data_IF_548109417369
#
_entry.id   IF_548109417369
#
_cell.length_a   1.000
_cell.length_b   1.000
_cell.length_c   1.000
_cell.angle_alpha   90.00
_cell.angle_beta   90.00
_cell.angle_gamma   90.00
#
_symmetry.space_group_name_H-M   'P 1'
#
loop_
_entity.id
_entity.type
_entity.pdbx_description
1 polymer ?
#
# COMPACT_ATOMS: atom_id res chain seq x y z
N UNK A 1 2.62 -11.92 -3.28
CA UNK A 1 2.52 -10.56 -2.32
C UNK A 1 1.32 -9.91 -2.47
N UNK A 2 0.86 -9.98 -1.28
CA UNK A 2 0.31 -8.87 -1.24
C UNK A 2 0.12 -7.48 -1.38
N UNK A 3 -1.10 -6.68 -2.51
CA UNK A 3 -1.47 -5.76 -2.43
C UNK A 3 -2.65 -4.99 -1.81
N UNK A 4 -2.29 -4.05 -1.05
CA UNK A 4 -3.49 -3.03 -0.03
C UNK A 4 -3.78 -2.22 -0.64
N UNK A 5 -4.06 -2.00 -2.07
CA UNK A 5 -3.96 -0.35 -2.42
C UNK A 5 -5.22 0.59 -1.67
N UNK A 6 -6.20 0.12 -1.78
CA UNK A 6 -7.06 0.92 -0.67
C UNK A 6 -7.42 1.32 0.78
N UNK A 7 -7.66 2.30 1.14
CA UNK A 7 -7.56 2.61 2.65
C UNK A 7 -9.40 3.72 3.19
N UNK A 8 -9.58 3.52 4.45
CA UNK A 8 -10.54 3.91 4.93
C UNK A 8 -10.69 5.42 4.33
N UNK A 9 -10.20 5.89 3.53
CA UNK A 9 -10.76 7.52 2.94
C UNK A 9 -11.18 7.81 1.22
N UNK A 10 -11.24 6.26 1.05
CA UNK A 10 -11.66 6.16 -0.39
C UNK A 10 -12.99 6.57 -0.86
N UNK A 11 -13.79 6.11 0.19
CA UNK A 11 -15.32 6.31 0.50
C UNK A 11 -15.64 8.08 0.84
N UNK A 12 -14.82 8.12 1.16
CA UNK A 12 -15.04 9.88 1.07
C UNK A 12 -14.60 11.10 -0.25
N UNK A 13 -15.97 12.07 -0.37
CA UNK A 13 -15.93 12.57 -1.87
C UNK A 13 -14.91 13.83 -1.63
N UNK A 14 -13.96 13.69 -0.51
CA UNK A 14 -12.73 14.87 -0.12
C UNK A 14 -11.74 14.08 -0.79
N UNK A 15 -10.55 14.55 -1.70
CA UNK A 15 -9.17 14.07 -1.94
C UNK A 15 -8.87 13.37 -0.65
N UNK A 16 -8.16 12.04 -1.26
CA UNK A 16 -7.42 11.22 -0.29
C UNK A 16 -6.05 11.64 -0.19
N UNK A 17 -5.80 11.88 0.19
CA UNK A 17 -3.88 12.26 0.88
C UNK A 17 -3.28 11.49 0.88
N UNK A 18 -3.67 10.25 1.23
CA UNK A 18 -2.63 8.74 1.47
C UNK A 18 -2.69 8.35 0.60
N UNK A 19 -4.08 8.18 -0.48
CA UNK A 19 -3.92 7.05 -2.25
C UNK A 19 -2.73 7.46 -2.32
N UNK A 20 -2.17 6.18 -3.01
CA UNK A 20 -1.38 5.95 -4.18
C UNK A 20 -2.37 5.90 -5.33
N UNK A 21 -1.75 7.10 -6.48
CA UNK A 21 -3.00 6.86 -7.69
C UNK A 21 -3.73 5.72 -8.09
N UNK A 22 -4.53 5.59 -8.94
CA UNK A 22 -4.65 4.33 -9.63
C UNK A 22 -3.92 3.80 -10.89
N UNK A 23 -3.39 5.10 -11.24
CA UNK A 23 -2.45 4.45 -12.58
C UNK A 23 -0.86 4.37 -12.10
N UNK A 24 -0.88 4.54 -10.75
CA UNK A 24 0.85 4.33 -10.53
C UNK A 24 0.70 2.74 -10.02
N UNK A 25 -0.60 1.97 -9.67
CA UNK A 25 -1.16 1.02 -8.81
C UNK A 25 -0.83 0.42 -10.57
N UNK A 26 -1.41 0.67 -11.47
CA UNK A 26 -1.99 -0.05 -12.51
C UNK A 26 -0.30 -0.36 -13.68
N UNK A 27 0.59 0.35 -13.58
CA UNK A 27 1.71 0.37 -13.73
C UNK A 27 2.64 -0.53 -12.91
N UNK A 28 2.32 0.00 -11.71
CA UNK A 28 3.15 -1.30 -10.54
C UNK A 28 2.66 -2.79 -10.92
N UNK A 29 1.50 -2.96 -11.12
CA UNK A 29 1.07 -4.55 -11.03
C UNK A 29 1.65 -4.70 -12.77
N UNK A 30 1.71 -3.92 -13.78
CA UNK A 30 2.37 -4.41 -14.96
C UNK A 30 3.82 -4.93 -14.74
N UNK A 31 4.63 -3.93 -13.87
CA UNK A 31 5.93 -4.32 -13.75
C UNK A 31 5.89 -5.11 -13.35
N UNK A 32 5.46 -6.05 -12.40
CA UNK A 32 5.66 -7.20 -11.48
C UNK A 32 5.67 -8.48 -12.58
N UNK A 33 6.94 -8.86 -11.78
CA UNK A 33 6.66 -10.51 -13.11
C UNK A 33 5.49 -11.29 -13.14
N UNK A 34 4.99 -11.66 -14.28
CA UNK A 34 3.82 -12.34 -14.50
C UNK A 34 4.03 -13.72 -14.16
N UNK A 35 4.75 -14.54 -13.87
CA UNK A 35 4.61 -15.57 -12.61
C UNK A 35 4.48 -15.44 -11.32
N UNK A 36 4.05 -14.00 -10.95
CA UNK A 36 4.02 -13.72 -9.33
C UNK A 36 2.65 -13.89 -8.85
N UNK A 37 2.72 -14.79 -7.72
CA UNK A 37 1.10 -14.65 -7.60
C UNK A 37 0.41 -13.41 -6.87
N UNK A 38 -0.39 -12.55 -6.93
CA UNK A 38 -0.64 -11.24 -6.54
C UNK A 38 -2.26 -11.88 -5.58
N UNK A 39 -1.91 -11.19 -4.28
CA UNK A 39 -3.26 -11.85 -3.72
C UNK A 39 -3.52 -9.83 -3.61
N UNK A 40 -4.77 -9.58 -3.89
CA UNK A 40 -5.52 -8.48 -3.60
C UNK A 40 -6.37 -8.56 -2.25
N UNK A 41 -6.15 -7.33 -1.49
CA UNK A 41 -7.16 -7.11 0.00
C UNK A 41 -7.79 -5.87 -0.10
N UNK A 42 -8.59 -5.62 0.55
CA UNK A 42 -9.49 -4.72 1.14
C UNK A 42 -10.79 -5.13 1.63
N UNK A 43 -11.58 -3.99 2.51
CA UNK A 43 -12.72 -3.93 2.90
C UNK A 43 -14.01 -4.26 1.85
N UNK A 44 -15.05 -4.90 2.63
CA UNK A 44 -16.30 -4.74 1.74
C UNK A 44 -16.81 -3.47 1.62
N UNK A 45 -17.23 -3.34 -0.02
CA UNK A 45 -17.89 -2.16 -0.09
C UNK A 45 -16.49 -1.19 -1.11
N UNK A 46 -15.26 -1.65 -1.00
CA UNK A 46 -14.21 -1.10 -1.48
C UNK A 46 -14.14 -2.15 -3.16
N UNK A 47 -15.11 -3.11 -3.68
CA UNK A 47 -14.51 -3.96 -4.61
C UNK A 47 -14.48 -3.00 -6.06
N UNK A 48 -15.68 -1.73 -6.06
CA UNK A 48 -15.32 -1.33 -7.59
C UNK A 48 -13.71 -0.69 -7.57
N UNK A 49 -12.98 -0.12 -6.23
CA UNK A 49 -11.52 0.31 -6.65
C UNK A 49 -11.06 -0.76 -6.79
N UNK A 50 -10.90 -1.62 -6.81
CA UNK A 50 -10.33 -2.80 -7.26
C UNK A 50 -10.79 -3.36 -8.95
N UNK A 51 -11.73 -3.36 -9.31
CA UNK A 51 -12.02 -4.12 -10.43
C UNK A 51 -10.97 -3.13 -11.62
N UNK A 52 -10.41 -1.87 -11.89
CA UNK A 52 -9.64 -1.48 -12.55
C UNK A 52 -8.21 -2.05 -12.73
N UNK A 53 -7.88 -2.49 -11.31
CA UNK A 53 -6.27 -3.38 -11.46
C UNK A 53 -6.31 -4.23 -12.15
N UNK A 54 -7.49 -5.51 -11.63
CA UNK A 54 -7.59 -7.06 -12.31
C UNK A 54 -6.95 -7.58 -13.16
N UNK A 55 -6.80 -6.25 -14.79
CA UNK A 55 -6.56 -7.05 -15.77
C UNK A 55 -4.99 -6.44 -15.93
N UNK A 56 -4.15 -5.79 -15.35
CA UNK A 56 -2.74 -5.50 -15.15
C UNK A 56 -1.53 -6.79 -14.83
N UNK A 57 -1.92 -7.70 -14.29
CA UNK A 57 -1.41 -9.17 -13.64
C UNK A 57 -2.47 -10.30 -14.06
N UNK A 58 -1.98 -11.22 -14.86
CA UNK A 58 -2.84 -12.36 -14.88
C UNK A 58 -2.70 -13.79 -13.61
N UNK A 59 -2.12 -13.62 -12.80
CA UNK A 59 -1.75 -13.98 -11.34
C UNK A 59 -2.88 -13.63 -10.30
N UNK A 60 -3.51 -12.72 -10.47
CA UNK A 60 -4.52 -12.18 -9.25
C UNK A 60 -5.16 -13.29 -8.52
N UNK A 61 -5.44 -13.03 -7.24
CA UNK A 61 -6.26 -13.24 -6.71
C UNK A 61 -7.35 -12.42 -5.69
N UNK A 62 -8.49 -12.73 -6.19
CA UNK A 62 -9.22 -11.01 -5.43
C UNK A 62 -9.93 -11.76 -3.98
N UNK A 63 -9.23 -11.32 -3.18
CA UNK A 63 -10.13 -11.37 -1.69
C UNK A 63 -10.39 -10.26 -1.23
N UNK A 64 -10.80 -9.22 -1.73
CA UNK A 64 -11.54 -8.22 -1.52
C UNK A 64 -13.06 -8.16 -0.96
N UNK A 65 -13.03 -7.79 0.30
CA UNK A 65 -14.47 -7.85 0.63
C UNK A 65 -15.17 -9.68 1.44
N UNK A 66 -14.15 -10.28 0.89
CA UNK A 66 -14.38 -11.82 0.84
C UNK A 66 -13.85 -13.04 1.94
N UNK A 67 -13.06 -11.84 3.19
CA UNK A 67 -12.40 -12.66 3.85
C UNK A 67 -12.68 -11.87 5.22
N UNK A 68 -12.52 -12.27 6.30
CA UNK A 68 -12.75 -11.62 7.66
C UNK A 68 -11.19 -11.19 7.92
N UNK A 69 -10.96 -9.98 9.16
CA UNK A 69 -10.09 -9.38 9.77
C UNK A 69 -8.66 -10.87 9.98
N UNK A 70 -9.52 -11.99 10.58
CA UNK A 70 -8.72 -12.98 11.53
C UNK A 70 -8.01 -13.86 10.29
N UNK A 71 -9.17 -14.18 8.99
CA UNK A 71 -8.66 -15.12 7.94
C UNK A 71 -7.51 -13.60 7.04
N UNK A 72 -7.66 -12.50 7.32
CA UNK A 72 -6.51 -11.41 6.55
C UNK A 72 -5.24 -12.16 6.93
N UNK A 73 -5.19 -11.58 8.72
CA UNK A 73 -4.26 -12.31 9.50
C UNK A 73 -3.10 -13.01 8.62
N UNK A 74 -3.89 -14.21 8.81
CA UNK A 74 -3.44 -15.67 8.49
C UNK A 74 -2.96 -15.29 6.99
N UNK A 75 -3.71 -14.85 5.85
CA UNK A 75 -3.44 -14.41 4.68
C UNK A 75 -1.99 -13.54 4.32
N UNK A 76 -1.97 -12.68 5.00
CA UNK A 76 -1.17 -11.99 5.70
C UNK A 76 0.53 -12.37 6.28
N UNK A 77 0.28 -13.28 7.07
CA UNK A 77 1.63 -14.17 7.98
C UNK A 77 1.98 -15.41 6.58
N UNK A 78 1.12 -15.55 5.84
CA UNK A 78 2.08 -16.69 5.06
C UNK A 78 2.56 -16.00 3.30
N UNK A 79 2.20 -14.98 3.41
CA UNK A 79 2.80 -14.13 2.33
C UNK A 79 4.24 -13.54 2.33
N UNK A 80 4.94 -13.53 1.41
CA UNK A 80 6.18 -12.88 1.66
C UNK A 80 5.99 -11.44 1.94
N UNK A 81 5.83 -10.80 1.07
CA UNK A 81 5.39 -9.38 1.30
C UNK A 81 4.11 -8.58 1.12
N UNK A 82 3.78 -7.25 2.11
CA UNK A 82 2.61 -6.57 1.69
C UNK A 82 3.32 -5.10 1.23
N UNK A 83 2.58 -4.77 0.18
CA UNK A 83 2.58 -3.77 0.00
C UNK A 83 1.54 -2.97 -0.30
N UNK A 84 1.62 -1.56 0.41
CA UNK A 84 0.26 -1.18 1.41
C UNK A 84 0.32 0.25 1.35
N UNK A 85 -0.62 1.33 1.43
CA UNK A 85 -0.59 2.13 1.70
C UNK A 85 -0.99 2.72 3.59
N UNK A 86 -0.58 3.89 4.35
CA UNK A 86 -0.54 4.28 5.17
C UNK A 86 -2.20 3.70 6.05
N UNK A 87 -2.61 2.41 6.11
CA UNK A 87 -3.20 1.85 6.84
C UNK A 87 -3.41 0.59 7.71
N UNK A 88 -4.68 0.37 8.31
CA UNK A 88 -4.22 -0.84 9.67
C UNK A 88 -3.75 -1.94 8.66
N UNK A 89 -3.71 -2.39 7.37
CA UNK A 89 -3.25 -3.56 6.88
C UNK A 89 -1.83 -3.85 7.37
N UNK A 90 -0.97 -2.40 7.19
CA UNK A 90 0.68 -2.30 7.20
C UNK A 90 1.32 -2.81 8.48
N UNK A 91 0.19 -2.55 9.37
CA UNK A 91 0.10 -2.70 11.07
C UNK A 91 0.06 -4.23 11.56
N UNK A 92 -1.19 -5.15 10.64
CA UNK A 92 -1.07 -6.09 11.15
C UNK A 92 0.04 -7.06 10.43
N UNK A 93 0.59 -6.56 9.08
CA UNK A 93 1.65 -7.35 8.56
C UNK A 93 3.13 -7.17 9.62
N UNK A 94 3.30 -6.08 9.93
CA UNK A 94 4.48 -5.70 11.04
C UNK A 94 4.08 -6.46 12.07
N UNK A 95 3.18 -6.89 12.43
CA UNK A 95 2.59 -7.65 13.56
C UNK A 95 3.00 -9.38 13.38
N UNK A 96 3.17 -9.85 12.54
CA UNK A 96 3.52 -11.13 11.96
C UNK A 96 4.49 -11.55 10.88
N UNK A 97 4.99 -10.15 11.52
CA UNK A 97 6.44 -10.28 10.35
C UNK A 97 6.92 -10.58 9.74
N UNK A 98 5.28 -10.24 8.56
CA UNK A 98 5.40 -10.16 7.12
C UNK A 98 6.14 -9.15 6.40
N UNK A 99 7.04 -8.92 5.26
CA UNK A 99 7.90 -7.64 4.79
C UNK A 99 6.93 -6.81 4.25
N UNK A 100 6.75 -5.72 5.07
CA UNK A 100 6.01 -4.24 4.88
C UNK A 100 6.55 -3.67 3.74
N UNK A 101 6.34 -3.05 2.62
CA UNK A 101 6.54 -1.92 1.36
C UNK A 101 5.39 -0.82 1.68
N UNK A 102 5.57 -0.02 2.90
CA UNK A 102 4.56 1.15 2.69
C UNK A 102 4.89 2.16 2.52
N UNK A 103 3.74 2.89 1.36
CA UNK A 103 3.74 3.45 0.50
C UNK A 103 3.36 5.37 1.79
N UNK A 104 4.05 5.96 2.01
CA UNK A 104 3.39 7.51 3.23
C UNK A 104 4.06 8.37 2.29
N UNK A 105 2.99 9.26 2.26
CA UNK A 105 2.98 10.92 2.03
C UNK A 105 2.56 11.37 2.83
N UNK A 106 1.67 12.10 3.23
CA UNK A 106 1.10 13.14 4.41
C UNK A 106 1.54 12.43 5.99
N UNK A 107 1.58 11.68 6.47
CA UNK A 107 2.17 11.53 7.36
C UNK A 107 3.43 11.12 7.89
N UNK A 108 3.54 11.10 9.25
CA UNK A 108 4.77 10.80 9.63
C UNK A 108 4.83 9.48 9.77
N UNK A 109 5.53 9.10 9.46
CA UNK A 109 6.31 7.72 9.51
C UNK A 109 6.44 6.96 10.42
N UNK A 110 7.10 7.99 11.88
CA UNK A 110 7.56 7.55 13.03
C UNK A 110 6.42 7.48 14.06
N UNK A 111 5.07 8.02 13.59
CA UNK A 111 4.07 8.12 14.41
C UNK A 111 2.90 7.10 13.71
N UNK A 112 2.88 7.06 12.55
CA UNK A 112 1.54 6.27 11.78
C UNK A 112 2.33 4.96 11.14
N UNK A 113 3.71 5.40 10.84
CA UNK A 113 3.74 3.84 9.72
C UNK A 113 3.97 2.11 10.90
N UNK A 114 3.90 1.44 10.06
CA UNK A 114 4.27 -0.07 11.05
C UNK A 114 5.37 0.31 11.67
N UNK A 115 4.95 -0.62 12.73
CA UNK A 115 5.87 -0.75 13.65
C UNK A 115 7.14 -1.80 13.14
N UNK A 116 8.61 -1.26 13.60
CA UNK A 116 9.82 -2.06 12.92
C UNK A 116 10.44 -2.63 14.66
N UNK A 117 10.72 -4.21 14.29
CA UNK A 117 11.56 -4.98 15.53
C UNK A 117 12.47 -5.22 14.65
N UNK A 118 13.19 -6.18 15.79
CA UNK A 118 14.08 -6.60 15.01
C UNK A 118 14.07 -7.96 14.02
N UNK A 119 12.82 -8.26 13.83
CA UNK A 119 12.15 -9.58 13.58
C UNK A 119 11.83 -9.56 12.36
N UNK A 120 11.12 -7.82 11.99
CA UNK A 120 10.47 -7.43 10.32
C UNK A 120 11.28 -7.38 9.67
N UNK A 121 10.19 -7.09 8.47
CA UNK A 121 11.15 -5.94 7.46
C UNK A 121 10.12 -4.95 7.11
N UNK A 122 10.45 -3.47 7.38
CA UNK A 122 9.40 -2.25 7.40
C UNK A 122 10.58 -1.55 6.39
N UNK A 123 10.04 -1.87 5.43
CA UNK A 123 10.37 -0.47 3.86
C UNK A 123 9.23 0.60 4.19
N UNK A 124 10.10 2.06 4.63
CA UNK A 124 9.12 2.96 4.54
C UNK A 124 9.18 3.98 3.09
N UNK A 125 8.26 3.88 2.22
CA UNK A 125 8.54 4.30 0.49
C UNK A 125 7.79 5.50 0.82
N UNK A 126 8.68 6.55 0.41
CA UNK A 126 8.04 8.35 0.64
C UNK A 126 8.82 9.01 -1.34
N UNK A 127 8.43 10.27 -1.37
CA UNK A 127 8.86 10.56 -2.55
C UNK A 127 9.70 11.92 -1.64
N UNK A 128 10.21 12.10 -0.34
CA UNK A 128 10.98 12.95 0.24
C UNK A 128 10.60 14.12 -0.13
N UNK A 129 9.38 15.13 -0.42
CA UNK A 129 8.89 16.21 -0.34
C UNK A 129 9.31 16.82 0.59
N UNK A 130 9.91 18.36 0.63
CA UNK A 130 9.75 19.14 1.30
C UNK A 130 8.28 19.37 2.06
N UNK A 131 7.82 19.54 1.56
CA UNK A 131 5.98 19.89 2.48
C UNK A 131 5.77 18.53 3.42
N UNK A 132 5.67 17.41 3.15
CA UNK A 132 6.04 16.16 4.05
C UNK A 132 7.03 15.72 4.97
N UNK A 133 6.17 15.23 6.13
CA UNK A 133 4.86 14.93 6.48
C UNK A 133 3.93 16.46 6.70
N UNK A 134 2.67 16.30 6.48
CA UNK A 134 2.10 17.46 6.50
C UNK A 134 0.81 17.16 7.55
N UNK A 135 0.36 16.02 7.80
CA UNK A 135 -0.35 15.59 8.65
C UNK A 135 -1.16 16.44 9.85
N UNK A 136 -2.68 17.13 9.03
CA UNK A 136 -2.97 17.75 10.39
C UNK A 136 -2.19 19.64 10.62
N UNK A 137 -1.09 19.84 9.78
CA UNK A 137 -0.90 21.02 9.16
C UNK A 137 -1.64 22.13 8.69
N UNK A 138 -1.62 23.34 8.44
CA UNK A 138 -2.11 24.54 7.40
C UNK A 138 -1.55 24.16 6.07
N UNK A 139 -0.39 23.26 6.04
CA UNK A 139 0.21 22.86 4.70
C UNK A 139 -0.52 21.68 4.08
N UNK A 140 -1.84 21.13 4.84
CA UNK A 140 -2.63 20.03 4.53
C UNK A 140 -3.59 20.57 4.19
N UNK A 141 -4.10 21.56 5.09
CA UNK A 141 -5.66 22.46 4.45
C UNK A 141 -5.70 23.04 2.98
N UNK A 142 -4.88 23.26 2.72
CA UNK A 142 -4.57 24.46 1.54
C UNK A 142 -4.28 23.08 0.47
N UNK A 143 -3.65 22.61 0.65
CA UNK A 143 -3.08 21.37 -0.71
C UNK A 143 -4.15 20.88 -1.25
N UNK A 144 -4.75 20.41 -3.08
CA UNK A 144 -5.22 20.69 -3.72
C UNK A 144 -5.08 19.46 -4.35
N UNK A 145 -4.05 18.61 -4.09
CA UNK A 145 -3.22 17.63 -4.63
C UNK A 145 -1.86 16.97 -4.32
N UNK A 146 -2.31 15.28 -3.78
CA UNK A 146 -1.19 14.76 -2.95
C UNK A 146 0.15 14.48 -4.19
N UNK A 147 0.57 15.29 -3.87
CA UNK A 147 1.94 15.24 -5.02
C UNK A 147 2.99 14.35 -4.18
N UNK A 148 2.77 14.56 -3.20
CA UNK A 148 3.86 13.20 -1.95
C UNK A 148 3.33 11.98 -2.36
N UNK A 149 2.19 11.37 -2.96
CA UNK A 149 1.88 10.11 -2.99
C UNK A 149 2.44 9.67 -4.23
N UNK A 150 1.74 10.85 -5.66
CA UNK A 150 1.93 10.67 -6.76
C UNK A 150 3.25 10.22 -7.67
N UNK A 151 4.09 10.91 -6.50
CA UNK A 151 6.24 10.69 -6.73
C UNK A 151 6.38 9.95 -6.68
N UNK A 152 5.62 9.08 -5.36
CA UNK A 152 6.45 7.66 -5.71
C UNK A 152 6.02 6.48 -6.66
N UNK A 153 7.33 6.59 -7.00
CA UNK A 153 7.53 5.93 -8.42
C UNK A 153 6.84 4.25 -8.76
N UNK A 154 6.48 3.71 -9.15
CA UNK A 154 6.64 2.17 -9.27
C UNK A 154 7.57 1.18 -9.60
N UNK A 155 8.32 2.00 -10.08
CA UNK A 155 9.95 1.20 -10.48
C UNK A 155 10.62 1.25 -8.93
N UNK A 156 10.58 2.53 -8.40
CA UNK A 156 11.10 2.71 -7.32
C UNK A 156 10.50 1.40 -5.85
N UNK A 157 9.09 1.28 -5.81
CA UNK A 157 8.74 0.15 -5.32
C UNK A 157 9.50 -1.23 -5.77
N UNK A 158 8.84 -1.42 -7.09
CA UNK A 158 9.49 -2.68 -7.91
C UNK A 158 11.25 -3.11 -7.14
N UNK A 159 11.95 -1.94 -7.72
CA UNK A 159 13.85 -1.74 -7.22
C UNK A 159 13.83 -2.50 -5.55
N UNK A 160 12.98 -2.05 -4.35
CA UNK A 160 12.60 -1.77 -3.80
C UNK A 160 12.61 -3.91 -3.42
N UNK A 161 11.47 -4.42 -3.67
CA UNK A 161 11.35 -5.29 -3.77
C UNK A 161 12.13 -6.69 -4.36
N UNK A 162 12.93 -6.27 -5.53
CA UNK A 162 14.29 -6.72 -6.03
C UNK A 162 15.35 -6.85 -4.71
N UNK A 163 15.36 -5.46 -4.61
CA UNK A 163 16.60 -5.53 -3.43
C UNK A 163 16.69 -6.23 -2.42
N UNK A 164 15.26 -6.30 -1.59
CA UNK A 164 14.75 -7.50 -0.63
C UNK A 164 14.81 -8.91 -1.06
N UNK A 165 14.81 -9.15 -2.25
CA UNK A 165 14.75 -10.84 -2.92
C UNK A 165 13.13 -11.63 -2.42
N UNK A 166 11.95 -10.10 -2.79
CA UNK A 166 10.88 -10.65 -2.70
C UNK A 166 10.59 -11.47 -4.12
N UNK A 167 10.96 -10.81 -5.44
CA UNK A 167 10.79 -11.27 -6.20
C UNK A 167 11.79 -11.50 -7.30
#
# INVERSE_FOLDING_TARGET
IIVSPSNSHNKKKRLNYRAWPHENWKEFLNLVPKDTNIILIGAKGEEDFFEPLKPYNRNIIDLVGKITISEMVSVVEKSKALIVTDTGTAHIASAVNTAVFCLIGPTPAEQTGPYKTPFNEVYIISAGLSCSPCYKTDVMKVCKDNICMKNIKPLKVLDLLNEAKIL
#
